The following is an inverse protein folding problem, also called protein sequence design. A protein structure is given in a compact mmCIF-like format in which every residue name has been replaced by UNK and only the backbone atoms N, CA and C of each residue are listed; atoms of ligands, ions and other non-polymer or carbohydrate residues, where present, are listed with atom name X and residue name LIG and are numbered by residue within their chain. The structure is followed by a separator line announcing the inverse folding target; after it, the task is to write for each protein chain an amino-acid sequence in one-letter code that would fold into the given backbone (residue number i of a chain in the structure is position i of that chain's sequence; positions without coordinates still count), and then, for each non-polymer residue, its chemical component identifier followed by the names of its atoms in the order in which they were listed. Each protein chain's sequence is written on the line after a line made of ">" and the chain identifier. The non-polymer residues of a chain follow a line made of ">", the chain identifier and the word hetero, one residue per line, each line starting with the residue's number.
data_IF_228313121274
#
_entry.id   IF_228313121274
#
_cell.length_a   1.000
_cell.length_b   1.000
_cell.length_c   1.000
_cell.angle_alpha   90.00
_cell.angle_beta   90.00
_cell.angle_gamma   90.00
#
_symmetry.space_group_name_H-M   'P 1'
#
loop_
_entity.id
_entity.type
_entity.pdbx_description
1 polymer ?
#
# COMPACT_ATOMS: atom_id res chain seq x y z
N UNK A 1 24.48 26.88 -18.48
CA UNK A 1 24.26 25.57 -17.26
C UNK A 1 23.75 25.86 -16.21
N UNK A 2 22.16 24.97 -16.62
CA UNK A 2 20.69 25.44 -15.81
C UNK A 2 20.97 24.99 -14.83
N UNK A 3 20.64 26.19 -14.07
CA UNK A 3 20.09 26.00 -12.37
C UNK A 3 19.19 25.05 -12.14
N UNK A 4 19.03 24.03 -12.84
CA UNK A 4 17.98 22.44 -12.28
C UNK A 4 18.92 21.83 -11.34
N UNK A 5 19.90 21.49 -10.77
CA UNK A 5 20.47 21.09 -9.88
C UNK A 5 19.79 21.98 -7.97
N UNK A 6 19.37 23.45 -8.25
CA UNK A 6 18.84 23.70 -6.89
C UNK A 6 17.23 23.54 -6.45
N UNK A 7 16.40 22.88 -7.06
CA UNK A 7 15.35 22.52 -6.78
C UNK A 7 14.89 21.49 -6.23
N UNK A 8 14.01 21.57 -5.05
CA UNK A 8 13.27 20.57 -4.16
C UNK A 8 13.60 18.97 -3.95
N UNK A 9 15.27 18.21 -3.97
CA UNK A 9 15.47 17.14 -4.04
C UNK A 9 14.27 16.35 -3.18
N UNK A 10 14.25 14.95 -3.86
CA UNK A 10 14.29 13.62 -2.90
C UNK A 10 15.63 13.35 -1.90
N UNK A 11 15.15 13.63 -0.69
CA UNK A 11 16.13 13.45 0.00
C UNK A 11 16.76 12.02 0.06
N UNK A 12 17.60 11.67 0.66
CA UNK A 12 18.92 10.09 1.27
C UNK A 12 17.69 9.32 1.83
N UNK A 13 17.46 10.08 2.85
CA UNK A 13 16.29 9.38 3.98
C UNK A 13 15.18 8.56 3.07
N UNK A 14 14.42 9.36 2.14
CA UNK A 14 13.34 9.05 1.13
C UNK A 14 13.44 7.72 0.32
N UNK A 15 15.07 7.88 -0.48
CA UNK A 15 15.21 7.15 -0.74
C UNK A 15 15.68 5.60 -0.43
N UNK A 16 16.27 6.31 0.45
CA UNK A 16 16.57 5.26 1.94
C UNK A 16 15.31 3.84 1.96
N UNK A 17 14.10 4.91 2.40
CA UNK A 17 12.88 4.28 3.02
C UNK A 17 12.10 3.67 1.22
N UNK A 18 12.47 4.28 0.08
CA UNK A 18 12.08 3.54 -0.66
C UNK A 18 12.19 1.86 -1.07
N UNK A 19 13.92 2.31 -1.07
CA UNK A 19 14.80 1.08 -0.84
C UNK A 19 14.30 -0.09 0.05
N UNK A 20 14.24 0.48 1.11
CA UNK A 20 13.72 -0.77 2.55
C UNK A 20 12.17 -0.95 1.49
N UNK A 21 11.26 -0.18 1.33
CA UNK A 21 9.85 -0.83 0.95
C UNK A 21 10.24 -1.73 -0.28
N UNK A 22 10.95 -1.22 -1.18
CA UNK A 22 10.67 -2.33 -2.36
C UNK A 22 11.26 -3.47 -1.85
N UNK A 23 12.25 -3.64 -1.21
CA UNK A 23 12.94 -5.01 -0.39
C UNK A 23 11.96 -5.89 0.22
N UNK A 24 11.04 -4.91 0.84
CA UNK A 24 9.54 -5.43 1.75
C UNK A 24 9.09 -6.13 1.15
N UNK A 25 8.87 -5.72 0.32
CA UNK A 25 7.74 -6.04 -1.15
C UNK A 25 8.25 -7.03 -2.22
N UNK A 26 9.16 -7.18 -2.16
CA UNK A 26 10.54 -8.37 -2.74
C UNK A 26 9.42 -8.46 -3.91
N UNK A 27 9.92 -7.85 -4.80
CA UNK A 27 9.09 -7.87 -6.16
C UNK A 27 7.67 -8.30 -6.40
N UNK A 28 7.17 -7.60 -5.36
CA UNK A 28 5.76 -7.91 -5.37
C UNK A 28 5.70 -7.16 -6.99
N UNK A 29 5.31 -6.15 -7.32
CA UNK A 29 4.80 -5.08 -8.48
C UNK A 29 5.54 -5.82 -9.60
N UNK A 30 7.10 -6.28 -9.35
CA UNK A 30 7.41 -7.28 -10.30
C UNK A 30 6.49 -8.50 -11.69
N UNK A 31 5.93 -9.07 -10.36
CA UNK A 31 5.13 -10.34 -10.64
C UNK A 31 3.91 -10.28 -11.55
N UNK A 32 3.70 -8.91 -11.76
CA UNK A 32 2.16 -8.76 -12.22
C UNK A 32 2.24 -8.78 -13.65
N UNK A 33 3.43 -8.16 -14.08
CA UNK A 33 4.36 -7.54 -15.60
C UNK A 33 5.40 -9.15 -16.07
N UNK A 34 5.55 -10.15 -15.07
CA UNK A 34 6.03 -11.30 -15.30
C UNK A 34 7.65 -10.75 -15.53
N UNK A 35 8.05 -9.57 -14.65
CA UNK A 35 9.74 -9.15 -15.00
C UNK A 35 10.78 -10.08 -14.33
N UNK A 36 11.61 -10.59 -16.09
CA UNK A 36 13.03 -11.16 -15.67
C UNK A 36 14.48 -10.15 -14.94
N UNK A 37 14.77 -10.79 -14.14
CA UNK A 37 15.79 -10.27 -13.19
C UNK A 37 16.30 -8.86 -14.05
N UNK A 38 17.27 -9.25 -15.19
CA UNK A 38 17.50 -8.18 -16.36
C UNK A 38 16.55 -7.06 -16.34
N UNK A 39 14.76 -6.96 -16.68
CA UNK A 39 13.79 -6.33 -16.80
C UNK A 39 13.69 -5.50 -15.05
N UNK A 40 14.03 -6.42 -14.21
CA UNK A 40 13.44 -6.03 -12.86
C UNK A 40 14.71 -4.99 -12.10
N UNK A 41 16.12 -5.02 -12.50
CA UNK A 41 17.11 -4.44 -12.42
C UNK A 41 17.01 -2.61 -13.40
N UNK A 42 16.58 -3.31 -14.59
CA UNK A 42 16.83 -2.04 -15.89
C UNK A 42 15.23 -0.65 -15.09
N UNK A 43 14.36 -1.27 -14.02
CA UNK A 43 13.11 -0.89 -13.58
C UNK A 43 13.27 -0.10 -12.32
N UNK A 44 14.04 -0.86 -11.72
CA UNK A 44 14.69 -0.51 -10.67
C UNK A 44 14.85 0.62 -10.02
N UNK A 45 15.71 1.93 -10.77
CA UNK A 45 15.62 3.41 -10.45
C UNK A 45 14.56 4.05 -10.84
N UNK A 46 13.32 3.27 -11.77
CA UNK A 46 12.45 3.88 -11.67
C UNK A 46 11.31 4.06 -10.82
N UNK A 47 11.42 2.74 -10.11
CA UNK A 47 10.64 2.19 -8.85
C UNK A 47 10.85 2.77 -7.51
N UNK A 48 12.66 3.16 -7.33
CA UNK A 48 12.87 4.17 -6.10
C UNK A 48 12.52 5.57 -6.47
N UNK A 49 12.83 5.74 -7.50
CA UNK A 49 12.13 7.22 -7.94
C UNK A 49 10.53 7.76 -7.45
N UNK A 50 9.95 6.43 -7.95
CA UNK A 50 8.58 6.60 -7.63
C UNK A 50 8.27 6.46 -6.17
N UNK A 51 8.42 5.43 -5.39
CA UNK A 51 8.29 5.59 -3.93
C UNK A 51 8.84 7.17 -3.19
N UNK A 52 10.09 7.36 -3.83
CA UNK A 52 10.48 8.65 -3.43
C UNK A 52 10.02 9.62 -3.33
N UNK A 53 8.98 9.75 -4.54
CA UNK A 53 8.16 10.65 -4.69
C UNK A 53 6.67 10.89 -4.00
N UNK A 54 6.55 9.38 -3.47
CA UNK A 54 5.49 9.27 -2.42
C UNK A 54 6.17 9.71 -1.10
N UNK A 55 7.44 9.22 -0.94
CA UNK A 55 7.61 9.82 0.72
C UNK A 55 8.10 11.95 0.51
N UNK A 56 8.06 12.06 -0.52
CA UNK A 56 8.10 13.39 -0.80
C UNK A 56 6.95 14.21 -0.10
N UNK A 57 5.90 13.40 -0.87
CA UNK A 57 4.34 13.84 -0.72
C UNK A 57 4.21 13.74 1.12
N UNK A 58 4.49 12.48 1.13
CA UNK A 58 3.93 12.19 3.05
C UNK A 58 4.90 13.34 3.74
N UNK A 59 6.20 13.47 3.57
CA UNK A 59 6.90 14.75 4.44
C UNK A 59 6.21 16.01 4.11
N UNK A 60 5.79 16.10 2.91
CA UNK A 60 5.20 17.81 2.84
C UNK A 60 3.56 17.82 3.40
N UNK A 61 3.03 17.17 3.79
CA UNK A 61 2.04 16.26 4.24
C UNK A 61 2.06 16.76 5.85
N UNK A 62 2.90 15.67 6.43
CA UNK A 62 3.63 15.59 7.61
C UNK A 62 3.83 17.34 8.37
N UNK A 63 4.72 17.85 7.52
CA UNK A 63 5.26 19.16 7.26
C UNK A 63 3.66 19.95 7.57
N UNK A 64 3.07 19.97 7.17
CA UNK A 64 1.64 20.88 7.09
C UNK A 64 0.65 20.59 8.67
N UNK A 65 0.78 18.74 8.74
CA UNK A 65 0.01 18.85 10.07
C UNK A 65 0.70 19.37 11.48
N UNK A 66 1.97 18.93 11.20
CA UNK A 66 2.85 19.46 12.13
C UNK A 66 2.50 21.64 12.49
N UNK A 67 2.14 21.71 11.55
CA UNK A 67 1.68 23.56 11.60
C UNK A 67 0.28 23.71 11.75
N UNK A 68 -0.75 22.52 11.46
CA UNK A 68 -2.15 22.60 12.23
C UNK A 68 -2.98 22.68 11.12
N UNK A 69 -2.12 22.38 9.43
CA UNK A 69 -2.89 22.56 7.94
C UNK A 69 -3.24 20.95 7.34
N UNK A 70 -4.08 20.28 7.44
CA UNK A 70 -4.03 19.46 6.37
C UNK A 70 -4.22 19.12 5.04
N UNK A 71 -3.43 20.71 4.51
CA UNK A 71 -3.31 20.43 3.31
C UNK A 71 -2.19 21.24 3.26
N UNK A 72 -1.21 20.99 1.24
CA UNK A 72 0.00 21.49 1.32
C UNK A 72 -0.45 22.80 0.05
N UNK A 73 0.49 23.79 0.65
CA UNK A 73 0.86 24.42 -0.93
C UNK A 73 1.55 24.16 -2.20
N UNK A 74 3.20 23.30 -1.32
CA UNK A 74 3.71 22.72 -2.40
C UNK A 74 3.25 21.22 -2.71
N UNK A 75 2.89 21.31 -4.33
CA UNK A 75 2.47 19.92 -4.72
C UNK A 75 3.37 19.55 -5.98
N UNK A 76 4.72 19.98 -5.83
CA UNK A 76 5.73 19.19 -6.61
C UNK A 76 5.98 18.36 -6.46
N UNK A 77 5.83 17.85 -5.76
CA UNK A 77 6.11 15.83 -5.10
C UNK A 77 4.62 14.66 -6.45
N UNK A 78 3.40 15.44 -6.60
CA UNK A 78 2.81 14.70 -7.69
C UNK A 78 2.92 15.65 -8.61
N UNK A 79 3.65 16.66 -9.11
CA UNK A 79 3.80 17.42 -10.62
C UNK A 79 5.24 16.71 -10.93
N UNK A 80 6.07 16.54 -9.92
CA UNK A 80 7.36 15.36 -10.38
C UNK A 80 6.54 13.86 -10.77
N UNK A 81 6.00 13.28 -9.87
CA UNK A 81 5.49 12.03 -10.06
C UNK A 81 4.72 11.99 -11.30
N UNK A 82 3.48 12.76 -11.91
CA UNK A 82 3.13 12.77 -13.36
C UNK A 82 4.17 12.91 -14.15
N UNK A 83 5.69 13.67 -14.37
CA UNK A 83 5.94 13.97 -15.09
C UNK A 83 7.04 12.62 -15.52
N UNK A 84 7.34 12.05 -13.87
CA UNK A 84 8.19 10.44 -14.07
C UNK A 84 7.79 10.13 -14.79
N UNK A 85 5.91 9.40 -14.63
CA UNK A 85 5.99 8.38 -14.91
C UNK A 85 5.45 8.63 -16.71
N UNK A 86 4.75 10.05 -16.97
CA UNK A 86 5.01 10.32 -18.44
C UNK A 86 5.95 10.17 -19.35
N UNK A 87 7.09 10.47 -18.82
CA UNK A 87 8.38 10.46 -19.23
C UNK A 87 9.00 8.50 -19.66
N UNK A 88 8.35 7.79 -19.19
CA UNK A 88 8.23 6.43 -19.57
C UNK A 88 7.19 5.98 -20.08
N UNK A 89 6.31 7.23 -20.93
CA UNK A 89 4.77 6.52 -21.52
C UNK A 89 4.12 6.05 -21.13
N UNK A 90 4.17 5.94 -19.63
CA UNK A 90 3.38 5.19 -18.74
C UNK A 90 2.09 5.43 -17.88
N UNK A 91 1.87 6.46 -18.27
CA UNK A 91 0.36 7.45 -18.27
C UNK A 91 -0.80 7.02 -18.68
N UNK A 92 -1.85 6.62 -17.85
CA UNK A 92 -3.02 6.32 -18.51
C UNK A 92 -3.88 6.78 -17.06
N UNK A 93 -5.52 6.60 -17.62
CA UNK A 93 -6.43 7.05 -16.41
C UNK A 93 -6.34 6.16 -15.03
N UNK A 94 -5.87 5.12 -14.96
CA UNK A 94 -5.98 4.20 -13.88
C UNK A 94 -4.78 4.52 -12.78
N UNK A 95 -3.39 5.13 -13.74
CA UNK A 95 -2.56 5.76 -13.21
C UNK A 95 -2.99 7.24 -12.58
N UNK A 96 -3.15 7.71 -13.34
CA UNK A 96 -4.24 9.37 -12.49
C UNK A 96 -4.82 9.13 -11.83
N UNK A 97 -6.01 8.14 -11.62
CA UNK A 97 -6.21 7.94 -10.68
C UNK A 97 -5.84 7.39 -9.07
N UNK A 98 -4.97 6.55 -9.24
CA UNK A 98 -4.03 6.67 -8.02
C UNK A 98 -3.60 7.72 -7.59
N UNK A 99 -3.01 8.29 -8.32
CA UNK A 99 -1.91 9.55 -7.97
C UNK A 99 -3.64 10.85 -7.44
N UNK A 100 -4.41 10.62 -7.78
CA UNK A 100 -5.36 11.66 -7.00
C UNK A 100 -5.75 10.93 -5.70
N UNK A 101 -5.76 9.53 -5.91
CA UNK A 101 -6.15 9.27 -4.68
C UNK A 101 -4.88 8.81 -3.32
N UNK A 102 -3.84 8.84 -3.90
CA UNK A 102 -2.61 9.01 -2.95
C UNK A 102 -2.41 10.27 -2.70
N UNK A 103 -3.08 11.04 -2.82
CA UNK A 103 -3.52 12.90 -2.50
C UNK A 103 -4.40 12.96 -1.33
N UNK A 104 -5.48 12.66 -1.70
CA UNK A 104 -6.30 12.18 -0.91
C UNK A 104 -6.47 11.43 0.03
N UNK A 105 -5.45 10.70 0.36
CA UNK A 105 -4.78 9.93 1.35
C UNK A 105 -4.20 10.33 2.16
N UNK A 106 -3.25 11.55 1.92
CA UNK A 106 -2.57 12.36 2.91
C UNK A 106 -3.22 13.71 3.36
N UNK A 107 -3.92 13.93 2.37
CA UNK A 107 -5.40 15.01 2.95
C UNK A 107 -6.35 14.80 4.23
N UNK A 108 -7.09 13.33 3.64
CA UNK A 108 -8.01 12.26 4.78
C UNK A 108 -6.92 11.94 5.98
N UNK A 109 -5.59 11.70 5.77
CA UNK A 109 -4.71 11.36 7.06
C UNK A 109 -4.43 12.50 8.10
N UNK A 110 -4.19 14.14 7.47
CA UNK A 110 -3.76 15.05 8.05
C UNK A 110 -5.47 15.54 8.55
N UNK A 111 -6.51 15.36 8.23
CA UNK A 111 -7.80 15.70 8.72
C UNK A 111 -7.62 14.86 9.75
N UNK A 112 -7.72 13.44 9.55
CA UNK A 112 -7.78 12.35 10.99
C UNK A 112 -6.77 12.87 12.42
N UNK A 113 -5.75 13.04 12.11
CA UNK A 113 -4.25 13.30 12.86
C UNK A 113 -4.88 14.76 13.69
N UNK A 114 -5.61 15.87 12.76
CA UNK A 114 -5.30 16.98 13.20
C UNK A 114 -7.38 17.15 14.19
N UNK A 115 -8.17 15.86 14.25
CA UNK A 115 -9.77 15.76 14.27
C UNK A 115 -10.57 16.63 13.98
N UNK A 116 -10.18 17.05 12.44
CA UNK A 116 -10.42 17.40 11.60
C UNK A 116 -12.49 16.73 11.25
N UNK A 117 -12.12 15.47 11.22
CA UNK A 117 -13.04 14.47 10.80
C UNK A 117 -13.30 13.77 12.00
N UNK A 118 -14.30 12.85 12.11
CA UNK A 118 -15.17 12.08 13.32
C UNK A 118 -14.38 11.00 12.38
N UNK A 119 -13.18 10.26 13.54
CA UNK A 119 -12.58 8.93 13.84
C UNK A 119 -13.68 7.69 13.83
N UNK A 120 -14.65 6.85 12.71
CA UNK A 120 -15.69 6.44 12.72
C UNK A 120 -14.88 5.22 12.08
N UNK A 121 -15.58 3.76 12.14
CA UNK A 121 -15.04 2.60 11.66
C UNK A 121 -15.01 2.53 9.85
N UNK A 122 -16.05 3.21 9.32
CA UNK A 122 -16.03 3.68 7.81
C UNK A 122 -14.49 4.68 7.79
N UNK A 123 -14.48 5.33 8.18
CA UNK A 123 -12.77 6.36 7.87
C UNK A 123 -11.78 6.00 7.88
N UNK A 124 -11.73 4.41 9.40
CA UNK A 124 -10.60 3.86 9.44
C UNK A 124 -10.53 2.68 8.31
N UNK A 125 -11.55 2.43 8.17
CA UNK A 125 -11.35 1.24 6.84
C UNK A 125 -11.19 1.62 5.23
N UNK A 126 -11.80 3.17 5.26
CA UNK A 126 -11.06 3.43 4.36
C UNK A 126 -9.96 4.62 3.65
N UNK A 127 -9.05 5.07 5.33
CA UNK A 127 -7.61 5.28 5.00
C UNK A 127 -7.03 4.31 5.00
N UNK A 128 -7.31 2.90 5.84
CA UNK A 128 -6.19 1.72 5.02
C UNK A 128 -6.29 1.21 3.96
N UNK A 129 -7.90 1.52 3.14
CA UNK A 129 -7.62 0.85 2.29
C UNK A 129 -7.42 2.02 0.60
N UNK A 130 -7.38 3.33 1.13
CA UNK A 130 -6.52 4.05 0.21
C UNK A 130 -5.17 3.72 -0.23
N UNK A 131 -4.34 3.84 1.50
CA UNK A 131 -2.98 3.45 1.49
C UNK A 131 -2.74 2.56 0.51
N UNK A 132 -2.93 1.44 0.57
CA UNK A 132 -2.93 0.20 -0.24
C UNK A 132 -2.71 0.47 -1.68
N UNK A 133 -3.44 1.28 -2.37
CA UNK A 133 -3.21 1.85 -3.79
C UNK A 133 -1.84 2.01 -4.15
N UNK A 134 -0.69 2.73 -3.22
CA UNK A 134 0.10 3.17 -3.90
C UNK A 134 1.00 1.83 -4.68
N UNK A 135 0.69 0.51 -3.84
CA UNK A 135 1.45 -0.49 -4.29
C UNK A 135 0.52 -0.81 -5.72
N UNK A 136 -0.51 -0.54 -6.16
CA UNK A 136 -1.83 -0.91 -7.30
C UNK A 136 -0.76 0.13 -8.29
N UNK A 137 -0.73 2.09 -8.27
CA UNK A 137 0.11 2.84 -9.03
C UNK A 137 0.99 2.45 -9.42
N UNK A 138 2.00 1.98 -8.90
CA UNK A 138 3.36 0.92 -9.27
C UNK A 138 3.08 -0.06 -10.00
N UNK A 139 2.59 -0.58 -9.77
CA UNK A 139 2.02 -1.92 -10.14
C UNK A 139 1.49 -1.16 -12.12
N UNK A 140 0.64 -0.71 -12.04
CA UNK A 140 0.59 -0.04 -13.16
C UNK A 140 1.23 0.44 -14.02
N UNK A 141 1.65 1.26 -13.72
CA UNK A 141 3.02 2.32 -14.19
C UNK A 141 4.09 1.12 -15.11
N UNK A 142 4.10 -0.11 -14.11
CA UNK A 142 5.47 -1.38 -14.59
C UNK A 142 4.45 -2.17 -15.99
N UNK A 143 3.29 -2.14 -15.90
CA UNK A 143 2.42 -2.89 -16.69
C UNK A 143 2.48 -2.23 -17.93
N UNK A 144 2.40 -0.80 -17.89
CA UNK A 144 2.20 -0.06 -19.20
C UNK A 144 3.78 0.16 -19.71
N UNK A 145 4.80 0.03 -18.88
CA UNK A 145 6.06 0.30 -19.82
C UNK A 145 6.08 -1.31 -20.20
N UNK A 146 5.74 -2.25 -19.77
CA UNK A 146 5.91 -3.41 -20.20
C UNK A 146 4.82 -4.13 -21.61
N UNK A 147 3.49 -3.10 -21.58
CA UNK A 147 2.66 -3.25 -22.23
C UNK A 147 1.90 -4.57 -22.48
N UNK A 148 1.45 -4.65 -20.66
CA UNK A 148 1.07 -5.77 -20.36
C UNK A 148 -0.30 -5.06 -19.67
N UNK A 149 -1.27 -5.78 -19.83
CA UNK A 149 -3.12 -5.28 -19.70
C UNK A 149 -3.02 -5.61 -18.05
N UNK A 150 -3.50 -4.31 -17.20
CA UNK A 150 -3.97 -4.68 -16.31
C UNK A 150 -4.51 -4.76 -15.66
N UNK A 151 -4.98 -6.16 -14.61
CA UNK A 151 -5.65 -7.04 -14.44
C UNK A 151 -6.70 -6.64 -12.86
N UNK A 152 -7.61 -5.63 -13.34
CA UNK A 152 -8.49 -4.26 -12.48
C UNK A 152 -8.56 -6.04 -11.52
N UNK A 153 -9.58 -6.83 -11.89
CA UNK A 153 -10.01 -8.03 -11.36
C UNK A 153 -9.09 -8.55 -10.01
N UNK A 154 -7.83 -8.39 -10.70
CA UNK A 154 -6.62 -9.22 -9.48
C UNK A 154 -6.25 -8.19 -8.61
N UNK A 155 -6.19 -7.12 -8.72
CA UNK A 155 -6.09 -5.74 -7.81
C UNK A 155 -7.30 -5.77 -6.84
N UNK A 156 -8.57 -6.10 -7.29
CA UNK A 156 -9.66 -5.99 -6.61
C UNK A 156 -9.74 -6.89 -5.86
N UNK A 157 -9.09 -8.37 -5.97
CA UNK A 157 -9.06 -9.71 -4.94
C UNK A 157 -7.90 -9.52 -4.34
N UNK A 158 -6.80 -8.73 -4.04
CA UNK A 158 -5.63 -8.71 -3.76
C UNK A 158 -5.60 -7.64 -2.58
N UNK A 159 -6.57 -6.37 -2.81
CA UNK A 159 -6.83 -4.74 -2.33
C UNK A 159 -6.78 -5.32 -0.83
N UNK A 160 -7.55 -6.52 0.05
CA UNK A 160 -7.82 -7.12 1.23
C UNK A 160 -6.65 -7.17 1.88
N UNK A 161 -5.59 -8.22 1.55
CA UNK A 161 -4.42 -8.29 1.80
C UNK A 161 -3.02 -7.53 1.57
N UNK A 162 -3.72 -6.25 0.75
CA UNK A 162 -2.48 -5.28 0.91
C UNK A 162 -3.13 -4.23 1.92
N UNK A 163 -3.93 -4.23 2.13
CA UNK A 163 -4.46 -3.81 3.44
C UNK A 163 -4.15 -4.16 5.12
N UNK A 164 -4.24 -5.48 4.80
CA UNK A 164 -3.60 -6.63 5.83
C UNK A 164 -1.99 -6.19 6.18
N UNK A 165 -1.32 -6.19 4.78
CA UNK A 165 -0.12 -6.18 5.08
C UNK A 165 0.43 -4.66 6.15
N UNK A 166 0.05 -3.49 5.07
CA UNK A 166 0.21 -2.26 5.60
C UNK A 166 -0.31 -1.85 6.89
N UNK A 167 -1.02 -2.33 7.32
CA UNK A 167 -1.13 -2.87 9.12
C UNK A 167 -0.23 -3.67 9.59
N UNK A 168 0.40 -4.97 9.29
CA UNK A 168 1.19 -5.55 9.78
C UNK A 168 2.63 -4.59 9.97
N UNK A 169 2.76 -3.81 8.44
CA UNK A 169 3.78 -3.30 8.53
C UNK A 169 4.08 -1.93 9.88
N UNK A 170 2.46 -1.28 10.27
CA UNK A 170 2.33 -0.37 11.26
C UNK A 170 2.69 -0.66 12.35
N UNK A 171 2.43 -2.04 12.48
CA UNK A 171 2.86 -2.86 13.93
C UNK A 171 4.44 -3.02 14.28
N UNK A 172 4.52 -3.24 13.14
CA UNK A 172 6.47 -3.33 13.21
C UNK A 172 6.98 -1.90 13.41
N UNK A 173 6.52 -0.45 12.70
CA UNK A 173 6.88 0.62 13.60
C UNK A 173 6.55 1.15 14.44
N UNK A 174 5.56 0.55 15.20
CA UNK A 174 4.84 1.50 15.91
C UNK A 174 5.25 1.85 17.12
N UNK A 175 6.20 1.36 17.84
CA UNK A 175 7.38 2.30 18.99
C UNK A 175 8.01 3.34 18.12
N UNK A 176 7.88 3.40 16.81
CA UNK A 176 9.07 4.65 16.31
C UNK A 176 7.75 5.87 16.03
N UNK A 177 6.23 4.77 15.45
CA UNK A 177 5.16 6.00 14.86
C UNK A 177 4.57 7.03 16.44
N UNK A 178 5.00 5.94 17.68
CA UNK A 178 4.30 6.81 18.74
C UNK A 178 5.04 7.69 19.12
N UNK A 179 6.49 7.60 19.34
CA UNK A 179 7.44 8.47 19.87
C UNK A 179 7.48 9.80 18.44
N UNK A 180 7.08 9.71 17.34
CA UNK A 180 7.16 11.14 16.51
C UNK A 180 6.16 11.49 16.66
N UNK A 181 4.86 11.03 16.91
CA UNK A 181 3.42 11.57 16.79
C UNK A 181 3.11 11.50 15.67
N UNK A 182 3.80 10.38 14.86
CA UNK A 182 2.96 10.21 13.35
C UNK A 182 1.83 9.14 13.30
N UNK A 183 0.93 8.95 12.05
CA UNK A 183 -0.09 8.30 11.88
C UNK A 183 0.33 6.62 12.22
N UNK A 184 -0.24 5.67 13.18
CA UNK A 184 -0.62 4.53 12.81
C UNK A 184 -1.88 4.11 12.98
N UNK A 185 -1.93 2.75 12.13
CA UNK A 185 -3.37 2.41 12.64
C UNK A 185 -3.92 1.60 13.79
N UNK A 186 -3.08 1.27 14.67
CA UNK A 186 -2.95 0.70 15.85
C UNK A 186 -3.25 2.35 16.94
N UNK A 187 -2.66 3.15 16.75
CA UNK A 187 -3.09 4.74 17.48
C UNK A 187 -4.77 4.75 17.07
N UNK A 188 -5.32 4.96 15.51
CA UNK A 188 -6.23 4.87 15.48
C UNK A 188 -7.41 4.22 16.16
N UNK A 189 -7.15 3.22 16.38
CA UNK A 189 -7.63 1.57 16.98
C UNK A 189 -8.24 2.51 18.71
N UNK A 190 -6.72 3.18 19.31
CA UNK A 190 -6.80 3.18 20.42
C UNK A 190 -7.39 4.44 20.41
N UNK A 191 -7.70 5.80 19.60
CA UNK A 191 -8.80 6.65 19.62
C UNK A 191 -9.97 6.18 20.01
N UNK A 192 -9.85 5.10 19.04
CA UNK A 192 -11.77 4.81 18.58
C UNK A 192 -12.61 3.59 19.98
N UNK A 193 -11.43 2.90 20.37
CA UNK A 193 -12.06 1.58 21.28
C UNK A 193 -11.10 2.16 22.68
N UNK A 194 -9.76 2.55 22.80
CA UNK A 194 -9.09 2.57 24.28
C UNK A 194 -8.45 1.97 23.73
N UNK A 195 -7.19 2.04 24.96
CA UNK A 195 -6.23 1.18 25.33
C UNK A 195 -6.14 -0.89 25.15
N UNK A 196 -7.43 -0.87 25.90
CA UNK A 196 -7.61 -2.64 26.17
C UNK A 196 -8.47 -3.06 25.26
N UNK A 197 -9.00 -2.67 24.26
CA UNK A 197 -9.64 -2.90 22.88
C UNK A 197 -9.18 -2.47 21.87
N UNK A 198 -8.01 -1.95 21.50
CA UNK A 198 -7.59 -1.63 20.29
C UNK A 198 -6.73 -3.34 20.08
N UNK A 199 -6.07 -3.76 20.53
CA UNK A 199 -5.60 -5.37 20.13
C UNK A 199 -6.80 -6.17 19.83
N UNK A 200 -7.51 -6.01 20.58
CA UNK A 200 -8.78 -7.12 19.94
C UNK A 200 -9.36 -6.50 18.84
N UNK A 201 -9.47 -5.14 18.48
CA UNK A 201 -10.46 -4.66 17.38
C UNK A 201 -9.20 -4.89 15.87
N UNK A 202 -7.95 -4.55 16.20
CA UNK A 202 -6.87 -4.48 15.26
C UNK A 202 -7.17 -6.16 14.50
N UNK A 203 -7.44 -7.46 15.77
CA UNK A 203 -7.28 -8.96 15.41
C UNK A 203 -8.78 -8.92 14.50
N UNK A 204 -9.59 -8.26 15.04
CA UNK A 204 -10.88 -8.62 14.14
C UNK A 204 -10.77 -7.97 12.81
N UNK A 205 -10.01 -6.70 12.71
CA UNK A 205 -10.10 -5.99 11.27
C UNK A 205 -9.15 -6.70 10.50
N UNK A 206 -7.94 -6.91 10.66
CA UNK A 206 -7.20 -8.33 9.99
C UNK A 206 -7.81 -9.69 9.74
N UNK A 207 -8.68 -10.12 10.66
CA UNK A 207 -9.71 -11.16 10.21
C UNK A 207 -10.12 -10.82 8.93
N UNK A 208 -11.21 -9.75 9.20
CA UNK A 208 -11.99 -9.27 8.27
C UNK A 208 -11.37 -8.96 7.05
N UNK A 209 -10.51 -8.72 6.77
CA UNK A 209 -9.49 -8.61 5.68
C UNK A 209 -9.16 -9.77 4.64
N UNK A 210 -8.97 -10.80 6.05
CA UNK A 210 -8.70 -12.23 5.38
C UNK A 210 -9.63 -12.89 4.94
N UNK A 211 -10.86 -12.57 5.45
CA UNK A 211 -12.38 -13.43 5.17
C UNK A 211 -13.05 -12.69 4.15
N UNK A 212 -12.94 -11.55 3.63
CA UNK A 212 -13.03 -10.20 2.30
C UNK A 212 -12.30 -10.90 1.35
N UNK A 213 -10.82 -10.94 1.64
CA UNK A 213 -10.22 -11.52 0.43
C UNK A 213 -10.68 -13.10 -0.27
N UNK A 214 -10.93 -14.28 0.63
CA UNK A 214 -11.01 -15.34 0.66
C UNK A 214 -12.36 -15.21 -0.11
N UNK A 215 -13.59 -14.22 0.73
CA UNK A 215 -14.93 -13.85 -0.55
C UNK A 215 -14.88 -13.55 -2.01
N UNK A 216 -13.48 -12.48 -1.97
CA UNK A 216 -13.73 -12.23 -3.47
C UNK A 216 -13.09 -12.93 -4.13
N UNK A 217 -11.81 -13.93 -3.98
CA UNK A 217 -10.94 -15.10 -4.48
C UNK A 217 -12.47 -16.10 -4.95
N UNK A 218 -13.08 -16.38 -4.07
CA UNK A 218 -14.34 -17.29 -4.55
C UNK A 218 -15.22 -17.09 -5.58
N UNK A 219 -15.55 -15.69 -5.78
CA UNK A 219 -16.56 -15.29 -6.61
C UNK A 219 -15.88 -14.54 -8.25
N UNK A 220 -14.18 -14.37 -8.12
CA UNK A 220 -13.48 -14.16 -8.90
C UNK A 220 -13.47 -15.16 -10.42
N UNK A 221 -13.01 -14.41 -11.39
CA UNK A 221 -13.34 -15.71 -12.43
C UNK A 221 -11.38 -16.02 -12.51
N UNK A 222 -11.65 -17.61 -13.18
CA UNK A 222 -10.83 -17.78 -13.57
C UNK A 222 -9.28 -17.54 -13.47
N UNK A 223 -9.23 -16.24 -14.48
CA UNK A 223 -7.99 -15.78 -14.90
C UNK A 223 -7.71 -14.94 -13.28
N UNK A 224 -8.58 -14.43 -13.10
CA UNK A 224 -7.79 -13.66 -11.46
C UNK A 224 -7.52 -14.29 -11.06
N UNK A 225 -8.34 -16.11 -10.04
CA UNK A 225 -7.78 -16.76 -9.30
C UNK A 225 -6.59 -17.56 -9.65
N UNK A 226 -6.25 -17.63 -10.92
CA UNK A 226 -4.95 -17.99 -10.87
C UNK A 226 -4.24 -17.22 -11.00
N UNK A 227 -3.99 -15.78 -11.24
CA UNK A 227 -3.61 -14.59 -10.79
C UNK A 227 -2.59 -13.85 -9.66
N UNK A 228 -3.73 -14.91 -8.34
CA UNK A 228 -2.96 -15.00 -7.21
C UNK A 228 -2.09 -15.76 -7.18
N UNK A 229 -2.49 -17.08 -7.84
CA UNK A 229 -1.57 -18.44 -7.47
C UNK A 229 0.16 -17.40 -7.83
N UNK A 230 0.11 -16.85 -8.86
CA UNK A 230 1.07 -16.33 -9.69
C UNK A 230 1.64 -15.03 -8.84
N UNK A 231 1.35 -14.31 -7.65
CA UNK A 231 1.85 -13.88 -6.99
C UNK A 231 2.73 -14.00 -5.63
N UNK A 232 1.47 -14.91 -4.69
CA UNK A 232 0.93 -15.57 -3.83
C UNK A 232 2.50 -16.32 -3.77
N UNK A 233 2.32 -17.39 -4.65
CA UNK A 233 3.17 -18.63 -4.74
C UNK A 233 5.06 -17.92 -5.15
N UNK A 234 5.83 -17.50 -4.94
CA UNK A 234 6.64 -17.03 -4.21
C UNK A 234 7.27 -17.25 -5.48
N UNK A 235 8.60 -16.86 -5.84
CA UNK A 235 9.46 -17.26 -7.60
C UNK A 235 9.47 -18.67 -7.86
N UNK A 236 10.24 -19.74 -6.12
CA UNK A 236 10.67 -20.61 -5.68
C UNK A 236 9.83 -21.57 -6.64
N UNK A 237 8.34 -21.08 -6.17
CA UNK A 237 7.45 -22.07 -6.52
C UNK A 237 6.71 -21.80 -7.48
N UNK A 238 6.71 -20.64 -8.45
CA UNK A 238 5.82 -20.42 -9.47
C UNK A 238 6.95 -21.05 -10.90
N UNK A 239 6.52 -22.14 -10.91
CA UNK A 239 7.38 -23.13 -11.94
C UNK A 239 6.44 -23.36 -12.59
N UNK A 240 6.98 -24.01 -14.10
CA UNK A 240 6.04 -24.17 -15.38
C UNK A 240 5.31 -25.70 -14.94
N UNK A 241 5.79 -26.72 -14.26
CA UNK A 241 5.12 -27.28 -13.79
C UNK A 241 3.74 -27.42 -13.18
N UNK A 242 4.18 -26.60 -12.10
CA UNK A 242 3.01 -26.28 -10.96
C UNK A 242 1.90 -25.28 -12.06
N UNK A 243 2.39 -24.62 -12.49
CA UNK A 243 1.09 -23.09 -13.33
C UNK A 243 0.51 -24.44 -14.14
N UNK A 244 0.81 -25.63 -14.81
CA UNK A 244 0.32 -26.49 -15.98
C UNK A 244 -0.79 -27.49 -14.79
N UNK A 245 -0.24 -27.95 -13.76
CA UNK A 245 -1.14 -28.10 -13.33
C UNK A 245 -2.10 -27.35 -12.76
N UNK A 246 -2.09 -26.44 -12.08
CA UNK A 246 -2.69 -25.17 -11.52
C UNK A 246 -3.84 -24.90 -13.10
N UNK A 247 -3.49 -24.95 -13.79
CA UNK A 247 -4.31 -24.46 -15.32
C UNK A 247 -5.16 -26.15 -15.88
N UNK A 248 -4.93 -26.91 -15.23
CA UNK A 248 -5.32 -28.14 -15.34
C UNK A 248 -6.49 -28.53 -14.39
N UNK A 249 -6.82 -27.50 -12.74
CA UNK A 249 -7.50 -28.05 -12.02
C UNK A 249 -9.10 -27.55 -11.74
N UNK A 250 -10.13 -27.49 -12.13
CA UNK A 250 -11.42 -26.70 -11.60
C UNK A 250 -11.06 -25.45 -10.87
N UNK A 251 -12.02 -24.30 -11.27
CA UNK A 251 -11.72 -23.31 -10.75
C UNK A 251 -12.89 -23.23 -9.45
N UNK A 252 -13.03 -24.25 -8.97
CA UNK A 252 -13.93 -24.57 -7.43
C UNK A 252 -12.83 -25.10 -6.70
N UNK A 253 -11.70 -25.58 -7.10
CA UNK A 253 -10.63 -26.82 -6.32
C UNK A 253 -9.45 -24.98 -6.38
N UNK A 254 -9.49 -24.73 -7.22
CA UNK A 254 -8.76 -23.31 -7.29
C UNK A 254 -9.15 -22.24 -6.53
N UNK A 255 -9.78 -22.29 -6.02
CA UNK A 255 -10.55 -21.27 -5.36
C UNK A 255 -10.27 -21.98 -4.02
N UNK A 256 -10.52 -23.32 -3.91
CA UNK A 256 -10.21 -23.29 -2.41
C UNK A 256 -9.19 -23.85 -1.40
N UNK A 257 -8.34 -23.86 -2.75
CA UNK A 257 -6.61 -23.70 -2.79
C UNK A 257 -5.64 -22.73 -2.37
N UNK A 258 -6.75 -21.28 -3.27
CA UNK A 258 -5.94 -20.08 -2.90
C UNK A 258 -6.17 -19.21 -1.56
N UNK A 259 -7.75 -19.94 -1.06
CA UNK A 259 -7.84 -19.82 0.61
C UNK A 259 -7.14 -20.09 0.99
N UNK A 260 -7.14 -21.77 1.29
CA UNK A 260 -5.80 -22.33 2.00
C UNK A 260 -4.63 -21.61 1.57
N UNK A 261 -3.72 -21.00 0.96
CA UNK A 261 -2.74 -20.53 0.56
C UNK A 261 -2.79 -19.10 1.61
N UNK A 262 -3.80 -18.11 0.90
CA UNK A 262 -4.05 -17.07 1.94
C UNK A 262 -3.50 -17.08 3.08
N UNK A 263 -4.87 -17.87 3.92
CA UNK A 263 -4.63 -18.17 5.04
C UNK A 263 -3.15 -19.01 5.54
N UNK A 264 -2.25 -19.15 4.80
CA UNK A 264 -0.77 -19.86 5.02
C UNK A 264 0.03 -18.04 5.25
N UNK A 265 -0.15 -18.13 4.24
CA UNK A 265 0.57 -17.03 4.29
C UNK A 265 0.59 -15.50 4.72
N UNK A 266 -0.97 -15.50 5.42
CA UNK A 266 -1.34 -14.21 5.80
C UNK A 266 -1.67 -14.44 7.32
N UNK A 267 -0.90 -15.38 8.19
CA UNK A 267 -0.98 -15.79 9.73
C UNK A 267 -1.14 -14.37 10.31
N UNK A 268 -2.26 -14.64 11.45
CA UNK A 268 -2.66 -13.53 12.28
C UNK A 268 -1.07 -12.93 12.97
N UNK A 269 -0.34 -12.39 12.96
CA UNK A 269 0.66 -11.76 13.71
C UNK A 269 0.29 -12.59 15.21
N UNK A 270 1.44 -13.01 15.50
CA UNK A 270 1.85 -14.09 17.44
C UNK A 270 1.15 -12.83 18.04
N UNK A 271 2.21 -11.60 18.10
CA UNK A 271 2.18 -10.63 18.73
C UNK A 271 1.54 -9.02 18.08
N UNK A 272 0.60 -8.30 18.50
CA UNK A 272 0.18 -7.36 18.30
C UNK A 272 1.14 -6.25 19.25
N UNK A 273 1.72 -4.87 18.83
CA UNK A 273 2.41 -4.40 19.95
C UNK A 273 1.37 -3.56 20.70
N UNK A 274 2.22 -3.70 22.25
CA UNK A 274 1.37 -2.84 23.47
C UNK A 274 0.89 -1.73 23.24
N UNK A 275 -0.59 -1.34 22.82
CA UNK A 275 -0.87 -0.22 22.61
C UNK A 275 -0.60 0.86 23.82
N UNK A 276 -0.40 2.32 23.39
CA UNK A 276 -0.21 3.13 24.63
C UNK A 276 -1.33 4.21 24.40
N UNK A 277 -2.01 4.74 25.66
CA UNK A 277 -2.78 5.46 25.82
C UNK A 277 -2.54 7.13 24.44
N UNK A 278 -3.48 7.14 23.98
CA UNK A 278 -3.43 8.21 23.03
C UNK A 278 -3.57 9.73 23.24
N UNK A 279 -2.40 10.49 23.45
CA UNK A 279 -2.67 11.87 23.37
C UNK A 279 -3.61 12.09 22.79
N UNK A 280 -4.89 12.92 23.77
CA UNK A 280 -6.18 13.95 23.23
C UNK A 280 -5.66 14.84 21.75
N UNK A 281 -6.52 14.57 20.76
CA UNK A 281 -5.83 15.66 19.80
C UNK A 281 -6.49 17.32 20.76
N UNK A 282 -5.36 18.12 20.55
CA UNK A 282 -5.80 19.54 21.07
C UNK A 282 -6.35 20.14 19.61
N UNK A 283 -7.77 20.53 20.05
CA UNK A 283 -8.60 20.90 18.80
C UNK A 283 -7.34 22.20 18.09
N UNK A 284 -7.00 22.13 16.86
CA UNK A 284 -6.71 23.41 16.14
C UNK A 284 -7.58 24.16 16.32
N UNK A 285 -6.65 26.14 16.93
CA UNK A 285 -7.02 26.74 17.29
C UNK A 285 -7.77 27.53 16.45
N UNK A 286 -9.27 27.54 16.24
CA UNK A 286 -10.21 28.42 15.49
C UNK A 286 -9.73 29.94 15.49
#
# INVERSE_FOLDING_TARGET
>A
MSDYWQEHHISYQMNARAHRFLDYLNGFNLRFGHYTAAEAARVRPLMVQYYGLMYKGDFLYEQAQRMGSSTITDHSWKHEMIELIKGYDAWDGGVAHVVDELERYYVLEGRIMLGEVELTQEVFAEVCDIRSLVVNGLTRVLNNIKGVPTDDGLFHVLRPLAAFLDMIDDFESYAEDVAEDCFSSLRLLVRMHGVDQARVKAREYLSGQLAEAVARIRRAPRHTVLGVYQVLLLDKENVAPVRAVLRALPTRVLAALAEKLVRLYFAMPAEIPAPVAERTPVPALA
#
